data_IF_986051875819
#
_entry.id   IF_986051875819
#
_cell.length_a   1.000
_cell.length_b   1.000
_cell.length_c   1.000
_cell.angle_alpha   90.00
_cell.angle_beta   90.00
_cell.angle_gamma   90.00
#
_symmetry.space_group_name_H-M   'P 1'
#
loop_
_entity.id
_entity.type
_entity.pdbx_description
1 polymer ?
#
# COMPACT_ATOMS: atom_id res chain seq x y z
N UNK A 1 15.22 -10.29 13.75
CA UNK A 1 15.02 -9.89 12.61
C UNK A 1 13.36 -9.18 12.91
N UNK A 2 13.56 -8.43 12.19
CA UNK A 2 12.37 -7.12 11.85
C UNK A 2 11.24 -7.03 11.01
N UNK A 3 10.03 -7.21 10.60
CA UNK A 3 8.97 -7.40 9.81
C UNK A 3 8.44 -5.65 9.65
N UNK A 4 9.14 -4.78 8.92
CA UNK A 4 8.59 -3.66 8.72
C UNK A 4 7.31 -4.09 7.85
N UNK A 5 5.99 -3.21 8.52
CA UNK A 5 5.04 -3.13 8.03
C UNK A 5 4.32 -2.07 7.58
N UNK A 6 3.44 -2.04 6.55
CA UNK A 6 2.63 -0.59 5.80
C UNK A 6 1.36 -0.75 6.43
N UNK A 7 0.96 0.44 6.74
CA UNK A 7 -0.74 0.63 6.27
C UNK A 7 -1.02 2.17 5.96
N UNK A 8 -1.96 1.73 5.68
CA UNK A 8 -2.88 3.10 5.20
C UNK A 8 -2.70 4.38 6.42
N UNK A 9 -2.84 5.66 5.75
CA UNK A 9 -2.45 6.85 6.96
C UNK A 9 -3.95 7.27 6.67
N UNK A 10 -4.87 7.27 8.16
CA UNK A 10 -6.10 6.82 8.39
C UNK A 10 -6.85 8.77 8.18
N UNK A 11 -6.37 9.54 7.84
CA UNK A 11 -5.88 10.59 7.58
C UNK A 11 -6.08 11.10 6.13
N UNK A 12 -6.05 10.10 5.39
CA UNK A 12 -6.09 9.64 3.91
C UNK A 12 -7.95 9.27 3.10
N UNK A 13 -8.45 10.26 2.77
CA UNK A 13 -9.37 9.62 2.37
C UNK A 13 -9.51 9.20 0.81
N UNK A 14 -10.39 8.19 0.55
CA UNK A 14 -10.12 7.47 -0.56
C UNK A 14 -11.41 7.14 -1.35
N UNK A 15 -11.58 7.67 -2.54
CA UNK A 15 -12.54 7.44 -3.69
C UNK A 15 -12.51 6.60 -4.28
N UNK A 16 -13.36 5.45 -3.98
CA UNK A 16 -12.96 4.02 -5.30
C UNK A 16 -13.94 4.55 -6.37
N UNK A 17 -12.74 4.59 -7.66
CA UNK A 17 -13.02 4.78 -8.71
C UNK A 17 -13.64 3.22 -9.72
N UNK A 18 -13.36 2.60 -8.81
CA UNK A 18 -13.91 0.62 -9.76
C UNK A 18 -12.76 0.58 -10.44
N UNK A 19 -13.03 -0.08 -11.75
CA UNK A 19 -12.07 -0.29 -12.56
C UNK A 19 -11.16 0.38 -13.02
N UNK A 20 -11.39 1.76 -12.76
CA UNK A 20 -10.31 3.38 -12.98
C UNK A 20 -9.21 3.02 -11.88
N UNK A 21 -9.76 2.81 -10.79
CA UNK A 21 -8.76 2.99 -9.69
C UNK A 21 -9.46 3.43 -8.53
N UNK A 22 -8.62 4.52 -8.24
CA UNK A 22 -8.97 5.23 -6.62
C UNK A 22 -8.11 6.51 -6.96
N UNK A 23 -8.98 7.27 -6.21
CA UNK A 23 -8.23 8.60 -5.65
C UNK A 23 -8.00 8.93 -4.49
N UNK A 24 -6.95 9.54 -4.08
CA UNK A 24 -6.48 9.48 -2.43
C UNK A 24 -6.20 11.33 -2.19
N UNK A 25 -6.74 10.87 -1.32
CA UNK A 25 -6.58 12.59 -0.89
C UNK A 25 -6.25 12.89 0.59
N UNK A 26 -4.51 13.55 0.84
CA UNK A 26 -3.89 13.81 2.49
C UNK A 26 -4.43 15.28 2.85
N UNK A 27 -5.24 15.52 3.54
CA UNK A 27 -5.57 17.08 3.33
C UNK A 27 -4.31 17.87 4.35
N UNK A 28 -3.60 16.85 5.31
CA UNK A 28 -2.39 17.68 5.65
C UNK A 28 -1.29 18.00 4.91
N UNK A 29 -1.94 17.47 3.66
CA UNK A 29 -0.47 18.30 2.87
C UNK A 29 -1.48 18.54 1.56
N UNK A 30 -2.71 18.60 1.45
CA UNK A 30 -3.97 19.17 0.71
C UNK A 30 -2.94 18.59 -0.94
N UNK A 31 -3.01 17.22 -0.66
CA UNK A 31 -2.47 16.75 -1.95
C UNK A 31 -3.45 15.33 -2.34
N UNK A 32 -3.67 15.36 -3.58
CA UNK A 32 -3.89 13.76 -4.06
C UNK A 32 -2.98 13.47 -5.02
N UNK A 33 -3.32 12.13 -5.19
CA UNK A 33 -2.93 10.89 -5.98
C UNK A 33 -4.04 10.24 -6.53
N UNK A 34 -3.74 9.72 -7.63
CA UNK A 34 -4.81 8.73 -8.34
C UNK A 34 -3.66 7.05 -8.21
N UNK A 35 -4.72 6.06 -8.34
CA UNK A 35 -4.27 5.37 -8.14
C UNK A 35 -4.86 3.89 -9.28
N UNK A 36 -3.81 3.01 -9.69
CA UNK A 36 -4.58 2.60 -10.85
C UNK A 36 -5.18 1.23 -9.75
N UNK A 37 -5.92 0.68 -10.85
CA UNK A 37 -6.73 -0.37 -10.25
C UNK A 37 -5.68 -1.61 -9.20
N UNK A 38 -4.56 -1.58 -9.54
CA UNK A 38 -3.37 -2.62 -9.08
C UNK A 38 -3.08 -1.80 -7.98
N UNK A 39 -3.37 -0.60 -7.85
CA UNK A 39 -2.56 0.15 -6.27
C UNK A 39 -3.70 0.37 -5.62
N UNK A 40 -5.17 0.67 -6.23
CA UNK A 40 -6.71 0.13 -5.33
C UNK A 40 -6.23 -1.08 -4.19
N UNK A 41 -5.92 -2.06 -5.33
CA UNK A 41 -5.87 -3.62 -4.83
C UNK A 41 -5.30 -3.12 -3.17
N UNK A 42 -4.11 -3.07 -3.28
CA UNK A 42 -2.58 -2.65 -2.08
C UNK A 42 -3.79 -1.78 -1.07
N UNK A 43 -3.95 -0.86 -1.54
CA UNK A 43 -4.82 -0.22 -0.89
C UNK A 43 -5.54 -0.61 0.41
N UNK A 44 -6.51 -1.17 0.03
CA UNK A 44 -7.60 -1.99 0.42
C UNK A 44 -7.05 -3.05 1.19
N UNK A 45 -5.94 -3.78 1.32
CA UNK A 45 -5.35 -4.62 1.59
C UNK A 45 -4.63 -3.68 3.11
N UNK A 46 -3.80 -2.68 2.71
CA UNK A 46 -3.18 -2.05 3.94
C UNK A 46 -3.73 -1.65 4.52
N UNK A 47 -5.52 -0.83 4.58
CA UNK A 47 -6.44 -0.52 6.21
C UNK A 47 -5.51 -1.35 7.20
N UNK A 48 -4.89 -2.26 7.20
CA UNK A 48 -4.61 -2.94 8.40
C UNK A 48 -3.15 -3.28 8.31
N UNK A 49 -2.49 -2.88 9.46
CA UNK A 49 -0.90 -3.26 8.86
C UNK A 49 0.27 -4.60 8.19
N UNK A 50 0.20 -4.62 7.38
CA UNK A 50 1.04 -5.62 6.56
C UNK A 50 2.49 -5.65 6.06
N UNK A 51 2.88 -6.71 6.43
CA UNK A 51 4.52 -6.74 5.74
C UNK A 51 4.59 -6.62 3.83
N UNK A 52 5.40 -6.38 3.36
CA UNK A 52 5.61 -6.03 1.95
C UNK A 52 5.49 -7.29 1.77
N UNK A 53 6.05 -8.54 1.89
CA UNK A 53 5.89 -9.63 1.57
C UNK A 53 4.39 -10.39 1.25
N UNK A 54 3.39 -9.79 2.69
CA UNK A 54 1.86 -9.97 3.01
C UNK A 54 1.32 -9.23 1.48
N UNK A 55 1.60 -7.90 1.01
CA UNK A 55 1.50 -6.90 -0.03
C UNK A 55 1.51 -8.06 -1.38
N UNK A 56 2.74 -8.72 -1.54
CA UNK A 56 3.08 -9.03 -3.01
C UNK A 56 2.34 -10.53 -2.41
N UNK A 57 1.95 -11.22 -2.07
CA UNK A 57 1.03 -12.32 -1.55
C UNK A 57 0.07 -12.17 -1.99
N UNK A 58 -0.78 -11.03 -1.52
CA UNK A 58 -2.22 -10.80 -2.37
C UNK A 58 -2.00 -9.85 -3.40
N UNK A 59 -1.11 -9.48 -4.00
CA UNK A 59 -1.20 -9.36 -5.95
C UNK A 59 -1.54 -10.41 -6.27
N UNK A 60 -0.39 -11.39 -5.54
CA UNK A 60 -0.64 -12.60 -6.53
C UNK A 60 -1.62 -13.40 -6.46
N UNK A 61 -2.53 -12.77 -5.35
CA UNK A 61 -3.86 -13.77 -5.41
C UNK A 61 -4.72 -13.52 -6.18
N UNK A 62 -4.78 -11.61 -6.23
CA UNK A 62 -5.77 -10.89 -7.18
C UNK A 62 -5.35 -11.08 -8.61
N UNK A 63 -4.24 -11.38 -8.96
CA UNK A 63 -3.73 -11.82 -9.98
C UNK A 63 -3.10 -12.64 -10.28
N UNK A 64 -4.02 -13.83 -11.14
CA UNK A 64 -2.68 -15.17 -10.55
C UNK A 64 -1.83 -15.35 -11.81
N UNK A 65 -1.74 -14.25 -13.18
CA UNK A 65 -0.78 -14.83 -14.06
C UNK A 65 -0.09 -13.60 -13.69
N UNK A 66 0.61 -12.88 -12.40
CA UNK A 66 1.48 -12.04 -12.68
C UNK A 66 2.14 -12.69 -12.10
N UNK A 67 4.16 -12.77 -12.74
CA UNK A 67 4.97 -13.60 -11.43
C UNK A 67 5.18 -12.84 -10.33
N UNK A 68 6.40 -12.86 -9.81
CA UNK A 68 6.32 -13.10 -8.25
C UNK A 68 7.02 -11.60 -8.31
N UNK A 69 8.27 -11.89 -8.57
CA UNK A 69 9.19 -10.84 -9.42
C UNK A 69 8.20 -9.38 -9.32
N UNK A 70 7.40 -9.19 -10.24
CA UNK A 70 6.70 -8.27 -10.98
C UNK A 70 5.70 -7.99 -9.88
N UNK A 71 4.99 -8.94 -9.19
CA UNK A 71 4.39 -8.61 -7.55
C UNK A 71 5.27 -7.86 -7.04
N UNK A 72 6.18 -8.26 -6.38
CA UNK A 72 7.33 -6.95 -5.52
C UNK A 72 8.03 -6.25 -5.89
N UNK A 73 7.91 -6.06 -7.18
CA UNK A 73 8.31 -4.89 -7.96
C UNK A 73 6.95 -3.70 -7.71
N UNK A 74 5.96 -4.07 -8.10
CA UNK A 74 4.65 -3.02 -7.93
C UNK A 74 4.21 -3.18 -6.74
N UNK A 75 4.20 -3.58 -5.89
CA UNK A 75 4.03 -3.75 -4.00
C UNK A 75 5.07 -2.32 -3.69
N UNK A 76 6.30 -2.92 -3.90
CA UNK A 76 7.48 -1.45 -3.66
C UNK A 76 7.16 -0.42 -3.58
N UNK A 77 7.31 -0.71 -5.42
CA UNK A 77 7.32 1.33 -6.01
C UNK A 77 5.77 1.55 -5.07
N UNK A 78 4.40 0.90 -5.54
CA UNK A 78 3.63 1.38 -4.41
C UNK A 78 3.89 2.35 -3.47
N UNK A 79 4.53 0.96 -2.37
CA UNK A 79 4.55 1.68 -0.83
C UNK A 79 5.59 2.83 -0.46
N UNK A 80 6.60 2.48 -1.97
CA UNK A 80 7.92 3.68 -1.56
C UNK A 80 7.37 4.94 -2.35
N UNK A 81 6.41 5.36 -3.20
CA UNK A 81 5.82 6.23 -3.83
C UNK A 81 5.01 6.95 -2.49
N UNK A 82 4.15 6.28 -1.40
CA UNK A 82 3.49 6.68 -0.80
C UNK A 82 4.02 6.88 0.05
N UNK A 83 4.98 6.25 0.68
CA UNK A 83 5.69 7.04 1.76
C UNK A 83 6.24 8.18 2.09
N UNK A 84 5.85 9.14 3.26
CA UNK A 84 5.76 8.47 4.54
C UNK A 84 4.21 9.29 4.75
N UNK A 85 3.81 9.87 4.10
CA UNK A 85 2.36 11.32 3.85
C UNK A 85 0.97 9.83 3.50
N UNK A 86 1.10 9.15 2.68
CA UNK A 86 -0.01 8.69 2.28
C UNK A 86 -0.01 7.27 3.14
N UNK A 87 1.14 6.55 3.28
CA UNK A 87 1.28 5.10 3.53
C UNK A 87 2.70 5.17 5.07
N UNK A 88 2.10 4.89 5.84
CA UNK A 88 3.03 4.95 7.11
C UNK A 88 3.77 3.53 7.36
N UNK A 89 4.75 3.55 7.76
CA UNK A 89 5.74 2.32 8.10
C UNK A 89 5.61 1.98 9.58
N UNK A 90 5.87 0.82 9.68
CA UNK A 90 5.92 0.74 11.29
C UNK A 90 7.03 -0.63 11.26
N UNK A 91 7.90 -0.33 12.17
CA UNK A 91 8.82 -1.55 12.44
C UNK A 91 8.64 -2.79 14.38
N UNK A 92 8.48 -3.17 14.19
CA UNK A 92 8.16 -4.22 15.12
C UNK A 92 9.10 -4.36 15.80
N UNK A 93 10.48 -4.04 15.17
CA UNK A 93 11.57 -3.85 16.66
C UNK A 93 12.24 -2.62 17.73
N UNK A 94 11.03 -1.75 17.12
CA UNK A 94 11.10 -0.45 17.70
C UNK A 94 10.44 -0.57 19.20
N UNK A 95 10.11 -1.68 19.74
CA UNK A 95 9.73 -1.87 20.83
C UNK A 95 11.04 -2.28 21.22
N UNK A 96 11.70 -2.87 21.16
CA UNK A 96 12.72 -3.11 21.59
C UNK A 96 13.37 -2.99 22.69
N UNK A 97 13.33 -2.99 22.36
CA UNK A 97 13.75 -2.34 22.89
C UNK A 97 13.46 -2.23 23.69
#
# INVERSE_FOLDING_TARGET
MSDKTYRANEVVSCVDEGEDGAMLYNPDKDDTILLNPTGRVIWSFIAAPHTLDDITGHLMAAYPDVAREQAVQDADKFIQSLLPDFVLADSETADGH
#
